data_IF_260705274373
#
_entry.id   IF_260705274373
#
_cell.length_a   1.000
_cell.length_b   1.000
_cell.length_c   1.000
_cell.angle_alpha   90.00
_cell.angle_beta   90.00
_cell.angle_gamma   90.00
#
_symmetry.space_group_name_H-M   'P 1'
#
loop_
_entity.id
_entity.type
_entity.pdbx_description
1 polymer ?
#
# COMPACT_ATOMS: atom_id res chain seq x y z
N UNK A 1 -9.41 -26.71 -30.92
CA UNK A 1 -8.76 -25.75 -30.26
C UNK A 1 -8.69 -24.14 -31.04
N UNK A 2 -9.67 -23.62 -29.46
CA UNK A 2 -9.34 -21.90 -29.94
C UNK A 2 -8.52 -21.26 -29.73
N UNK A 3 -8.19 -20.90 -31.18
CA UNK A 3 -6.50 -20.05 -30.92
C UNK A 3 -7.22 -18.56 -30.39
N UNK A 4 -6.19 -18.46 -29.26
CA UNK A 4 -6.63 -17.57 -28.10
C UNK A 4 -5.85 -16.02 -29.32
N UNK A 5 -6.83 -15.19 -29.88
CA UNK A 5 -6.22 -14.22 -30.78
C UNK A 5 -4.86 -13.26 -29.99
N UNK A 6 -3.43 -13.16 -29.78
CA UNK A 6 -2.52 -12.60 -28.57
C UNK A 6 -3.40 -10.87 -29.10
N UNK A 7 -3.69 -10.34 -30.67
CA UNK A 7 -3.77 -9.08 -30.88
C UNK A 7 -5.06 -8.62 -29.39
N UNK A 8 -6.20 -9.42 -29.03
CA UNK A 8 -7.37 -9.00 -28.55
C UNK A 8 -6.84 -8.57 -26.63
N UNK A 9 -6.08 -9.40 -26.31
CA UNK A 9 -5.41 -9.04 -25.17
C UNK A 9 -4.42 -7.71 -24.96
N UNK A 10 -3.76 -7.42 -26.22
CA UNK A 10 -3.09 -5.70 -26.52
C UNK A 10 -3.67 -4.99 -26.87
N UNK A 11 -5.12 -4.99 -27.27
CA UNK A 11 -5.74 -3.95 -27.52
C UNK A 11 -7.08 -3.57 -26.24
N UNK A 12 -7.35 -4.65 -25.48
CA UNK A 12 -8.53 -4.23 -24.38
C UNK A 12 -7.39 -3.53 -23.21
N UNK A 13 -5.92 -4.18 -23.37
CA UNK A 13 -5.38 -3.63 -21.55
C UNK A 13 -4.63 -2.27 -22.18
N UNK A 14 -4.50 -1.63 -23.92
CA UNK A 14 -4.00 -0.70 -24.02
C UNK A 14 -5.36 0.63 -23.89
N UNK A 15 -6.71 0.00 -23.74
CA UNK A 15 -8.01 0.77 -23.88
C UNK A 15 -8.23 1.58 -22.65
N UNK A 16 -7.77 0.14 -21.76
CA UNK A 16 -8.06 0.13 -20.58
C UNK A 16 -6.84 1.02 -19.61
N UNK A 17 -5.61 1.31 -20.27
CA UNK A 17 -4.41 1.72 -20.04
C UNK A 17 -5.11 3.55 -20.03
N UNK A 18 -5.45 3.89 -21.44
CA UNK A 18 -6.42 5.34 -21.99
C UNK A 18 -6.89 5.82 -21.30
N UNK A 19 -8.37 4.89 -20.53
CA UNK A 19 -9.37 5.19 -19.93
C UNK A 19 -8.57 5.53 -18.48
N UNK A 20 -7.52 4.60 -18.05
CA UNK A 20 -6.79 4.41 -16.45
C UNK A 20 -6.08 6.06 -16.46
N UNK A 21 -5.50 6.50 -17.62
CA UNK A 21 -5.30 8.09 -17.36
C UNK A 21 -5.91 8.98 -17.98
N UNK A 22 -6.99 8.83 -18.62
CA UNK A 22 -7.58 9.70 -18.39
C UNK A 22 -8.46 10.06 -17.03
N UNK A 23 -8.54 9.04 -16.72
CA UNK A 23 -9.33 9.32 -15.07
C UNK A 23 -8.82 9.37 -14.38
N UNK A 24 -7.24 9.37 -14.03
CA UNK A 24 -6.40 9.72 -13.19
C UNK A 24 -6.18 11.39 -13.56
N UNK A 25 -5.91 12.02 -14.81
CA UNK A 25 -5.77 12.97 -15.29
C UNK A 25 -6.89 13.80 -14.30
N UNK A 26 -7.92 13.32 -14.45
CA UNK A 26 -9.04 14.24 -13.92
C UNK A 26 -8.87 14.10 -12.80
N UNK A 27 -8.93 13.51 -11.67
CA UNK A 27 -8.62 13.06 -10.37
C UNK A 27 -7.63 14.06 -9.75
N UNK A 28 -6.25 14.33 -10.73
CA UNK A 28 -5.47 14.87 -10.42
C UNK A 28 -5.91 16.34 -10.36
N UNK A 29 -6.48 16.30 -11.95
CA UNK A 29 -7.25 18.00 -11.58
C UNK A 29 -8.27 18.69 -10.99
N UNK A 30 -9.01 17.85 -10.38
CA UNK A 30 -10.26 17.71 -9.20
C UNK A 30 -9.36 17.95 -8.12
N UNK A 31 -8.43 16.96 -7.69
CA UNK A 31 -7.67 17.77 -6.58
C UNK A 31 -7.36 19.24 -6.54
N UNK A 32 -6.16 19.32 -7.49
CA UNK A 32 -5.76 21.09 -7.78
C UNK A 32 -6.70 21.67 -7.52
N UNK A 33 -8.16 21.71 -8.43
CA UNK A 33 -9.04 22.41 -8.30
C UNK A 33 -9.19 22.31 -6.69
N UNK A 34 -9.76 21.96 -6.45
CA UNK A 34 -10.01 21.78 -4.69
C UNK A 34 -8.96 22.69 -3.55
N UNK A 35 -8.04 22.58 -4.09
CA UNK A 35 -7.00 23.20 -3.54
C UNK A 35 -7.15 24.89 -3.62
N UNK A 36 -7.67 24.97 -5.10
CA UNK A 36 -8.02 26.53 -5.02
C UNK A 36 -8.97 27.35 -4.50
N UNK A 37 -9.90 26.35 -3.69
CA UNK A 37 -11.05 26.75 -3.38
C UNK A 37 -11.44 26.32 -1.86
N UNK A 38 -10.39 25.82 -1.10
CA UNK A 38 -11.24 25.21 0.30
C UNK A 38 -9.66 26.07 1.22
N UNK A 39 -10.32 26.56 1.48
CA UNK A 39 -10.13 26.88 3.44
C UNK A 39 -11.11 26.23 4.29
N UNK A 40 -10.60 25.42 4.53
CA UNK A 40 -11.18 24.69 6.62
C UNK A 40 -12.50 23.93 6.01
N UNK A 41 -12.43 23.20 5.48
CA UNK A 41 -13.36 21.83 6.52
C UNK A 41 -12.67 20.74 7.17
N UNK A 42 -11.78 20.41 8.20
CA UNK A 42 -11.26 18.61 8.68
C UNK A 42 -13.02 17.95 8.56
N UNK A 43 -13.58 17.36 8.11
CA UNK A 43 -14.54 16.02 9.00
C UNK A 43 -13.38 15.01 8.16
N UNK A 44 -13.04 14.35 9.60
CA UNK A 44 -12.82 12.92 9.13
C UNK A 44 -12.22 12.06 8.35
N UNK A 45 -11.16 12.44 8.51
CA UNK A 45 -10.17 11.13 8.17
C UNK A 45 -11.00 9.69 9.12
N UNK A 46 -11.29 9.10 8.74
CA UNK A 46 -11.72 7.74 9.45
C UNK A 46 -10.33 6.96 8.81
N UNK A 47 -9.41 7.16 10.09
CA UNK A 47 -8.29 6.57 10.55
C UNK A 47 -8.58 5.22 10.38
N UNK A 48 -8.48 4.14 10.04
CA UNK A 48 -8.41 2.75 10.50
C UNK A 48 -8.16 2.46 11.94
N UNK A 49 -9.02 3.61 12.79
CA UNK A 49 -8.01 3.48 14.28
C UNK A 49 -8.93 1.95 14.52
N UNK A 50 -7.62 0.78 15.24
CA UNK A 50 -7.91 -0.60 16.52
C UNK A 50 -9.05 -0.03 17.15
N UNK A 51 -10.33 -0.07 17.30
CA UNK A 51 -11.37 0.43 17.43
C UNK A 51 -11.65 -0.54 18.72
N UNK A 52 -11.13 -1.52 19.14
CA UNK A 52 -11.61 -2.22 20.26
C UNK A 52 -11.15 -1.55 21.86
N UNK A 53 -10.46 -0.53 22.17
CA UNK A 53 -10.90 0.31 23.00
C UNK A 53 -11.84 1.19 23.58
N UNK A 54 -12.81 1.26 22.62
CA UNK A 54 -14.19 2.22 23.15
C UNK A 54 -15.25 1.30 23.26
N UNK A 55 -15.11 -0.03 22.87
CA UNK A 55 -15.82 -0.67 23.73
C UNK A 55 -16.20 -0.79 24.77
N UNK A 56 -17.30 -0.62 25.21
CA UNK A 56 -17.95 -0.81 27.05
C UNK A 56 -17.74 -2.65 26.88
N UNK A 57 -17.41 -2.91 28.68
CA UNK A 57 -17.91 -4.03 28.87
C UNK A 57 -19.61 -4.73 28.56
N UNK A 58 -19.29 -6.42 28.05
CA UNK A 58 -20.14 -6.84 27.94
C UNK A 58 -21.18 -6.39 29.26
N UNK A 59 -21.27 -6.87 30.19
CA UNK A 59 -22.21 -6.67 31.44
C UNK A 59 -22.42 -5.33 31.11
N UNK A 60 -21.80 -4.08 30.97
CA UNK A 60 -22.75 -2.87 30.22
C UNK A 60 -23.58 -3.09 29.54
N UNK A 61 -23.06 -3.37 28.38
CA UNK A 61 -24.10 -4.07 27.39
C UNK A 61 -25.34 -4.40 27.37
N UNK A 62 -25.37 -5.08 28.23
CA UNK A 62 -26.92 -5.89 29.00
C UNK A 62 -27.62 -4.83 30.31
N UNK A 63 -27.41 -3.74 30.47
CA UNK A 63 -28.22 -2.80 31.08
C UNK A 63 -29.02 -2.19 30.32
N UNK A 64 -30.44 -2.30 30.79
CA UNK A 64 -31.84 -1.93 29.83
C UNK A 64 -31.97 -0.64 29.11
N UNK A 65 -30.78 0.61 29.81
CA UNK A 65 -30.98 1.81 29.33
C UNK A 65 -29.96 1.93 28.26
N UNK A 66 -29.04 0.89 27.71
CA UNK A 66 -28.00 0.87 27.35
C UNK A 66 -28.34 -0.32 25.70
N UNK A 67 -29.40 -0.65 25.98
CA UNK A 67 -29.89 -1.22 24.53
C UNK A 67 -31.16 -0.35 23.74
N UNK A 68 -31.25 0.27 24.34
CA UNK A 68 -32.44 1.33 23.92
C UNK A 68 -31.72 2.68 23.17
N UNK A 69 -30.38 2.84 23.12
CA UNK A 69 -29.90 3.85 23.16
C UNK A 69 -29.75 4.12 21.67
N UNK A 70 -30.18 4.90 21.23
CA UNK A 70 -30.02 5.68 19.67
C UNK A 70 -28.96 5.99 19.28
N UNK A 71 -28.29 6.60 20.04
CA UNK A 71 -26.75 7.18 19.15
C UNK A 71 -25.68 6.17 19.92
N UNK A 72 -24.69 5.20 19.03
CA UNK A 72 -23.86 4.52 19.38
C UNK A 72 -22.43 5.13 19.24
N UNK A 73 -21.95 5.76 20.36
CA UNK A 73 -20.54 6.70 20.11
C UNK A 73 -19.35 5.47 19.74
N UNK A 74 -19.49 3.94 19.68
CA UNK A 74 -19.04 2.77 20.06
C UNK A 74 -19.29 2.38 18.31
N UNK A 75 -20.39 2.89 17.56
CA UNK A 75 -20.93 2.19 16.38
C UNK A 75 -19.62 3.32 15.33
N UNK A 76 -18.89 2.73 14.44
CA UNK A 76 -18.20 3.24 13.54
C UNK A 76 -18.49 3.48 12.33
N UNK A 77 -19.68 2.98 12.12
CA UNK A 77 -20.54 2.75 10.83
C UNK A 77 -21.59 3.54 10.63
N UNK A 78 -21.95 4.89 11.73
CA UNK A 78 -22.49 5.91 12.22
C UNK A 78 -22.90 6.68 10.44
N UNK A 79 -21.46 6.52 9.91
CA UNK A 79 -21.20 7.70 8.55
C UNK A 79 -21.09 6.71 7.33
N UNK A 80 -21.52 5.18 7.46
CA UNK A 80 -21.81 4.27 5.93
C UNK A 80 -22.12 4.74 4.92
N UNK A 81 -23.63 5.28 5.60
CA UNK A 81 -24.88 5.94 4.51
C UNK A 81 -24.18 7.01 4.04
N UNK A 82 -23.23 8.14 4.94
CA UNK A 82 -22.73 9.00 4.25
C UNK A 82 -21.56 9.26 2.70
N UNK A 83 -22.19 9.54 1.80
CA UNK A 83 -21.16 10.07 0.42
C UNK A 83 -19.92 10.41 0.82
N UNK A 84 -18.48 10.01 0.81
CA UNK A 84 -18.03 10.50 1.33
C UNK A 84 -17.44 11.64 -0.16
N UNK A 85 -16.47 12.75 0.90
CA UNK A 85 -16.35 13.74 -0.35
C UNK A 85 -15.45 13.26 -1.65
N UNK A 86 -15.90 14.26 -2.24
CA UNK A 86 -15.39 13.81 -3.52
C UNK A 86 -13.53 13.74 -3.55
N UNK A 87 -12.91 14.26 -2.95
CA UNK A 87 -11.49 14.41 -2.75
C UNK A 87 -11.25 12.77 -2.12
N UNK A 88 -12.02 12.31 -1.46
CA UNK A 88 -11.87 10.82 -1.26
C UNK A 88 -11.78 9.92 -2.02
N UNK A 89 -13.36 10.04 -2.55
CA UNK A 89 -13.41 9.28 -3.62
C UNK A 89 -12.54 9.06 -4.99
N UNK A 90 -11.58 10.66 -5.16
CA UNK A 90 -10.54 10.56 -6.29
C UNK A 90 -9.59 9.82 -5.91
N UNK A 91 -9.20 10.10 -4.08
CA UNK A 91 -8.57 8.82 -4.25
C UNK A 91 -8.16 8.01 -3.88
N UNK A 92 -9.53 7.17 -3.73
CA UNK A 92 -9.76 5.94 -3.80
C UNK A 92 -9.84 5.17 -5.06
N UNK A 93 -10.00 6.27 -6.18
CA UNK A 93 -9.81 6.07 -7.67
C UNK A 93 -8.10 5.45 -8.03
N UNK A 94 -7.61 6.41 -7.44
CA UNK A 94 -6.16 6.62 -7.68
C UNK A 94 -5.17 5.43 -6.72
N UNK A 95 -5.69 5.23 -5.51
CA UNK A 95 -5.14 3.77 -5.10
C UNK A 95 -5.65 2.37 -5.39
N UNK A 96 -6.87 2.05 -6.10
CA UNK A 96 -7.15 1.31 -7.38
C UNK A 96 -6.54 1.41 -8.54
N UNK A 97 -6.25 2.42 -9.44
CA UNK A 97 -5.30 2.26 -10.02
C UNK A 97 -3.96 2.51 -10.41
N UNK A 98 -3.36 2.87 -9.20
CA UNK A 98 -2.08 2.87 -8.89
C UNK A 98 -1.19 2.13 -9.43
N UNK A 99 -1.74 0.58 -9.27
CA UNK A 99 -0.17 -0.49 -9.87
C UNK A 99 -0.18 -0.15 -11.69
N UNK A 100 -1.07 0.49 -12.57
CA UNK A 100 -0.78 0.83 -13.84
C UNK A 100 -0.20 2.00 -13.67
N UNK A 101 -0.32 2.92 -12.99
CA UNK A 101 -0.14 4.83 -12.99
C UNK A 101 0.13 5.20 -11.40
N UNK A 102 1.54 4.87 -11.13
CA UNK A 102 1.87 5.83 -9.42
C UNK A 102 1.94 6.67 -9.84
N UNK A 103 1.64 7.46 -9.01
CA UNK A 103 1.18 9.29 -9.20
C UNK A 103 1.67 9.71 -8.10
N UNK A 104 2.26 9.44 -7.42
CA UNK A 104 2.62 9.64 -5.62
C UNK A 104 3.31 10.72 -6.07
N UNK A 105 4.22 11.26 -6.75
CA UNK A 105 5.02 12.68 -6.64
C UNK A 105 4.16 13.71 -7.91
N UNK A 106 2.88 13.23 -8.46
CA UNK A 106 2.48 14.30 -9.12
C UNK A 106 1.31 14.72 -8.20
N UNK A 107 0.79 14.77 -7.12
CA UNK A 107 -0.11 15.21 -6.09
C UNK A 107 0.95 16.04 -5.32
N UNK A 108 -0.50 17.35 -5.44
CA UNK A 108 0.19 18.80 -4.94
C UNK A 108 0.65 18.98 -3.47
N UNK A 109 -0.70 18.01 -2.85
CA UNK A 109 -0.38 18.31 -0.81
C UNK A 109 0.20 17.36 -0.32
N UNK A 110 0.74 17.34 0.82
CA UNK A 110 1.35 16.41 1.38
C UNK A 110 0.58 15.43 2.04
N UNK A 111 -0.48 16.48 2.70
CA UNK A 111 -1.76 15.27 3.22
C UNK A 111 -2.40 14.16 2.34
N UNK A 112 -2.38 14.70 0.80
CA UNK A 112 -3.37 13.76 -0.09
C UNK A 112 -2.00 12.57 -0.48
N UNK A 113 -0.90 12.63 -0.34
CA UNK A 113 0.51 11.83 -0.05
C UNK A 113 -0.06 11.05 0.37
N UNK A 114 0.09 11.11 2.21
CA UNK A 114 -0.23 10.64 3.55
C UNK A 114 -1.28 9.50 3.36
N UNK A 115 -2.03 10.43 3.00
CA UNK A 115 -3.66 9.60 2.69
C UNK A 115 -3.42 8.62 1.89
N UNK A 116 -3.00 8.74 1.03
CA UNK A 116 -2.28 8.03 -0.56
C UNK A 116 -1.99 6.72 0.13
N UNK A 117 -0.69 7.20 0.71
CA UNK A 117 0.01 6.04 1.50
C UNK A 117 -0.04 5.25 2.16
N UNK A 118 -1.31 5.57 3.14
CA UNK A 118 -1.56 4.79 4.28
C UNK A 118 -2.90 4.39 3.47
N UNK A 119 -3.51 4.71 2.34
CA UNK A 119 -4.49 3.49 1.35
C UNK A 119 -4.08 2.87 0.52
N UNK A 120 -2.68 2.79 -0.03
CA UNK A 120 -2.32 1.76 -0.76
C UNK A 120 -2.29 0.34 -0.05
N UNK A 121 -2.37 -0.69 -0.88
CA UNK A 121 -2.17 -1.86 -0.13
C UNK A 121 -0.55 -2.60 0.02
N UNK A 122 -0.70 -3.44 0.75
CA UNK A 122 0.62 -4.08 1.21
C UNK A 122 1.39 -4.93 -0.09
N UNK A 123 0.51 -5.62 -0.84
CA UNK A 123 0.46 -6.76 -1.94
C UNK A 123 1.40 -6.35 -3.17
N UNK A 124 1.75 -4.91 -3.29
CA UNK A 124 2.22 -4.37 -4.62
C UNK A 124 3.41 -4.94 -5.20
N UNK A 125 3.70 -4.87 -6.53
CA UNK A 125 5.39 -5.26 -6.57
C UNK A 125 6.24 -4.46 -6.43
N UNK A 126 7.59 -5.42 -5.54
CA UNK A 126 8.46 -4.19 -5.05
C UNK A 126 8.98 -3.76 -6.04
N UNK A 127 9.04 -4.12 -7.44
CA UNK A 127 9.78 -2.98 -7.79
C UNK A 127 9.31 -1.85 -8.20
N UNK A 128 7.83 -1.67 -8.24
CA UNK A 128 7.29 -0.76 -8.46
C UNK A 128 7.47 0.11 -6.90
N UNK A 129 7.46 -0.75 -6.05
CA UNK A 129 6.94 0.58 -4.77
C UNK A 129 8.51 0.80 -4.49
N UNK A 130 9.50 0.31 -4.69
CA UNK A 130 10.99 0.80 -3.94
C UNK A 130 11.10 1.65 -5.01
N UNK A 131 10.90 2.12 -5.96
CA UNK A 131 11.24 3.25 -6.99
C UNK A 131 10.35 4.60 -6.68
N UNK A 132 9.06 4.46 -6.35
CA UNK A 132 7.73 5.43 -6.10
C UNK A 132 7.63 6.09 -4.69
N UNK A 133 7.69 4.32 -3.84
CA UNK A 133 7.29 5.20 -2.33
C UNK A 133 9.00 5.41 -1.23
N UNK A 134 8.85 6.62 -0.64
CA UNK A 134 9.76 6.98 -0.03
C UNK A 134 9.36 6.88 1.21
N UNK A 135 8.32 6.37 1.61
CA UNK A 135 7.41 7.48 2.77
C UNK A 135 8.12 6.47 3.71
N UNK A 136 8.29 6.09 4.97
CA UNK A 136 9.43 4.82 6.06
C UNK A 136 7.71 4.16 6.36
N UNK A 137 6.23 5.05 6.40
CA UNK A 137 5.33 4.60 6.85
C UNK A 137 4.73 3.62 6.29
N UNK A 138 4.76 3.47 5.08
CA UNK A 138 4.39 2.36 3.75
C UNK A 138 4.98 1.28 4.10
N UNK A 139 6.68 0.97 4.26
CA UNK A 139 7.71 0.34 4.97
C UNK A 139 7.05 -0.64 5.85
N UNK A 140 6.73 0.02 6.98
CA UNK A 140 6.11 0.03 8.63
C UNK A 140 5.16 -1.55 8.36
N UNK A 141 4.29 -0.92 7.72
CA UNK A 141 2.78 -1.61 7.35
C UNK A 141 3.00 -2.64 6.86
N UNK A 142 3.76 -2.85 5.33
CA UNK A 142 4.27 -3.69 4.50
C UNK A 142 5.05 -4.75 5.16
N UNK A 143 6.15 -3.97 6.30
CA UNK A 143 6.93 -5.05 6.63
C UNK A 143 6.06 -5.70 7.93
N UNK A 144 5.01 -5.46 8.93
CA UNK A 144 3.98 -5.49 10.16
C UNK A 144 3.37 -7.25 9.13
N UNK A 145 2.47 -6.61 7.99
CA UNK A 145 1.74 -8.00 7.29
C UNK A 145 2.86 -8.83 6.53
N UNK A 146 3.95 -8.80 6.67
CA UNK A 146 4.93 -9.94 5.90
C UNK A 146 5.30 -10.56 6.62
N UNK A 147 5.92 -9.86 7.69
CA UNK A 147 6.58 -10.88 8.97
C UNK A 147 6.10 -10.08 10.75
N UNK A 148 5.53 -11.05 11.24
CA UNK A 148 5.56 -11.73 12.44
C UNK A 148 6.06 -10.09 13.37
N UNK A 149 7.63 -11.10 13.36
CA UNK A 149 8.51 -10.31 14.34
C UNK A 149 9.77 -9.33 13.43
N UNK A 150 9.89 -7.95 13.80
CA UNK A 150 10.02 -7.14 12.98
C UNK A 150 11.20 -6.09 13.97
N UNK A 151 12.11 -6.10 14.08
CA UNK A 151 13.81 -5.69 15.43
C UNK A 151 14.20 -4.16 14.20
N UNK A 152 14.15 -3.33 14.85
CA UNK A 152 14.51 -1.94 13.59
C UNK A 152 15.97 -1.92 14.27
N UNK A 153 16.41 -2.50 15.36
CA UNK A 153 17.84 -1.91 15.95
C UNK A 153 18.87 -2.30 15.37
N UNK A 154 18.87 -3.00 14.20
CA UNK A 154 19.86 -4.13 13.68
C UNK A 154 19.26 -3.44 12.43
N UNK A 155 19.03 -2.25 12.04
CA UNK A 155 18.33 -2.36 10.47
C UNK A 155 18.66 -0.58 10.67
N UNK A 156 19.52 0.22 11.80
CA UNK A 156 19.69 1.20 11.92
C UNK A 156 18.46 2.58 11.75
N UNK A 157 17.47 2.06 12.34
CA UNK A 157 16.12 2.23 12.68
C UNK A 157 14.89 2.81 11.26
N UNK A 158 15.58 2.14 10.31
CA UNK A 158 14.57 2.41 9.08
C UNK A 158 14.07 1.20 8.44
N UNK A 159 12.54 1.10 7.95
CA UNK A 159 11.15 0.01 7.96
C UNK A 159 12.17 -0.28 6.55
N UNK A 160 12.67 0.95 5.47
CA UNK A 160 12.59 0.42 4.09
C UNK A 160 14.07 -0.27 4.57
N UNK A 161 14.50 0.40 5.09
CA UNK A 161 16.02 -1.08 5.00
C UNK A 161 15.70 -2.23 5.35
N UNK A 162 15.07 -2.12 6.36
CA UNK A 162 14.41 -3.78 7.37
C UNK A 162 13.64 -4.62 5.95
N UNK A 163 12.73 -3.88 5.46
CA UNK A 163 12.14 -4.57 4.43
C UNK A 163 13.15 -5.23 3.36
N UNK A 164 13.94 -3.97 2.62
CA UNK A 164 14.84 -4.42 1.62
C UNK A 164 15.68 -5.27 1.66
N UNK A 165 16.16 -5.65 3.06
CA UNK A 165 17.46 -6.83 3.61
C UNK A 165 16.56 -8.03 3.55
N UNK A 166 15.40 -7.88 4.66
CA UNK A 166 15.15 -9.15 4.29
C UNK A 166 13.89 -9.63 3.52
N UNK A 167 13.71 -8.71 2.70
CA UNK A 167 13.45 -9.22 1.09
C UNK A 167 14.37 -10.24 0.27
N UNK A 168 15.80 -9.31 0.41
CA UNK A 168 17.07 -9.48 -0.06
C UNK A 168 16.62 -11.57 0.17
N UNK A 169 17.33 -11.49 1.59
CA UNK A 169 17.15 -12.30 2.09
C UNK A 169 16.36 -13.71 1.77
N UNK A 170 15.43 -13.63 2.06
CA UNK A 170 14.48 -14.41 1.36
C UNK A 170 14.55 -14.65 0.01
N UNK A 171 14.77 -13.88 -0.92
CA UNK A 171 15.06 -14.12 -2.32
C UNK A 171 16.61 -14.89 -1.91
N UNK A 172 17.44 -14.90 -1.70
CA UNK A 172 18.35 -15.47 -1.84
C UNK A 172 18.41 -17.04 -1.16
N UNK A 173 17.59 -17.21 -0.08
CA UNK A 173 17.25 -18.46 -0.16
C UNK A 173 16.46 -19.01 -0.07
N UNK A 174 15.18 -18.95 -1.22
CA UNK A 174 14.70 -19.40 -2.03
C UNK A 174 15.69 -19.61 -3.65
N UNK A 175 16.74 -19.44 -3.50
CA UNK A 175 17.39 -19.30 -5.17
C UNK A 175 17.92 -21.01 -4.88
N UNK A 176 17.49 -22.02 -5.69
CA UNK A 176 18.37 -23.22 -6.16
C UNK A 176 19.00 -23.42 -6.82
N UNK A 177 20.38 -23.74 -6.35
CA UNK A 177 21.49 -23.45 -7.09
C UNK A 177 21.80 -24.34 -8.35
N UNK A 178 20.72 -25.10 -8.55
CA UNK A 178 20.83 -25.74 -10.25
C UNK A 178 20.87 -24.75 -11.32
N UNK A 179 19.86 -23.43 -10.98
CA UNK A 179 19.29 -22.89 -11.64
C UNK A 179 19.84 -21.17 -11.76
N UNK A 180 20.76 -21.15 -11.48
CA UNK A 180 21.84 -20.19 -10.95
C UNK A 180 21.77 -18.72 -12.53
N UNK A 181 22.16 -19.49 -13.86
CA UNK A 181 22.46 -18.67 -14.98
C UNK A 181 20.91 -18.40 -15.39
N UNK A 182 19.51 -18.98 -15.62
CA UNK A 182 18.21 -18.70 -15.71
C UNK A 182 17.88 -17.29 -14.62
N UNK A 183 18.15 -17.68 -13.70
CA UNK A 183 17.72 -16.37 -12.48
C UNK A 183 18.28 -15.29 -12.21
N UNK A 184 20.04 -15.32 -13.13
CA UNK A 184 20.71 -13.93 -12.65
C UNK A 184 20.42 -12.73 -13.04
N UNK A 185 19.81 -12.61 -14.25
CA UNK A 185 18.93 -11.57 -14.69
C UNK A 185 18.06 -10.81 -13.64
N UNK A 186 17.45 -11.57 -13.15
CA UNK A 186 16.99 -10.69 -12.28
C UNK A 186 17.31 -10.85 -10.90
N UNK A 187 18.40 -11.48 -10.56
CA UNK A 187 18.50 -11.43 -9.43
C UNK A 187 19.88 -9.85 -9.35
N UNK A 188 20.13 -9.87 -10.54
CA UNK A 188 20.81 -8.46 -10.88
C UNK A 188 20.34 -7.25 -10.57
N UNK A 189 18.41 -7.44 -11.19
CA UNK A 189 17.67 -6.09 -11.23
C UNK A 189 17.47 -6.07 -9.98
N UNK A 190 16.97 -7.44 -8.79
CA UNK A 190 17.04 -6.61 -7.53
C UNK A 190 18.16 -5.94 -7.16
N UNK A 191 19.16 -6.53 -6.98
CA UNK A 191 20.20 -5.96 -6.67
C UNK A 191 19.83 -4.51 -7.24
N UNK A 192 19.82 -4.09 -8.30
CA UNK A 192 20.14 -2.71 -8.80
C UNK A 192 19.49 -2.00 -7.99
N UNK A 193 18.22 -2.50 -7.38
CA UNK A 193 17.02 -1.71 -6.41
C UNK A 193 17.38 -1.32 -5.06
N UNK A 194 18.38 -2.52 -4.70
CA UNK A 194 17.94 -2.35 -3.04
C UNK A 194 19.81 -1.91 -2.84
N UNK A 195 20.27 -2.00 -3.84
CA UNK A 195 21.85 -1.55 -3.28
C UNK A 195 22.29 -0.20 -2.76
N UNK A 196 20.96 0.66 -2.35
CA UNK A 196 21.27 1.98 -1.78
C UNK A 196 20.63 1.55 -0.22
N UNK A 197 19.93 0.83 -0.04
CA UNK A 197 19.34 0.66 0.83
C UNK A 197 19.80 -1.12 2.28
N UNK A 198 20.24 -1.69 1.30
CA UNK A 198 20.77 -3.18 1.68
C UNK A 198 22.55 -2.71 2.72
N UNK A 199 22.25 -2.76 4.16
CA UNK A 199 23.51 -2.76 4.49
C UNK A 199 24.23 -3.59 5.34
N UNK A 200 23.18 -4.64 5.92
CA UNK A 200 23.34 -5.80 6.18
C UNK A 200 22.43 -6.78 5.79
N UNK A 201 23.50 -8.01 5.36
CA UNK A 201 22.64 -9.14 5.55
C UNK A 201 22.82 -10.20 6.37
N UNK A 202 21.89 -10.99 6.82
CA UNK A 202 21.89 -12.21 7.39
C UNK A 202 21.05 -13.46 7.01
N UNK A 203 21.90 -14.47 6.70
CA UNK A 203 21.28 -15.69 6.10
C UNK A 203 20.72 -16.76 7.53
N UNK A 204 20.20 -17.40 7.55
CA UNK A 204 19.50 -18.22 7.59
C UNK A 204 20.13 -19.76 7.28
N UNK A 205 19.88 -19.62 6.12
CA UNK A 205 19.74 -21.22 5.48
C UNK A 205 20.36 -20.69 4.07
N UNK A 206 21.64 -21.92 3.23
CA UNK A 206 21.49 -21.77 2.11
C UNK A 206 21.73 -23.29 1.84
N UNK A 207 21.01 -23.74 0.57
CA UNK A 207 21.23 -25.06 0.17
C UNK A 207 21.96 -25.22 -0.29
N UNK A 208 22.85 -26.49 0.47
CA UNK A 208 24.37 -27.10 -0.35
C UNK A 208 23.85 -27.61 -1.92
N UNK A 209 24.31 -27.48 -2.50
CA UNK A 209 24.50 -27.98 -3.97
C UNK A 209 25.03 -30.01 -3.68
N UNK A 210 24.03 -30.52 -4.54
CA UNK A 210 24.56 -31.95 -4.10
C UNK A 210 25.80 -32.38 -5.76
#
# INVERSE_FOLDING_TARGET
>A
MSVSNPNSIHFKTFFSIIKSKRIIQVALSILSCIHTHTHTHKHTISILVNYDSHRCSEDTLLLSQEQERTLRAEDASWDDDIIPDLKILALRVIVSTWKDNPVLKDLSTCADKDVLVETLPTDLPFELTITRIDNDFYWERAAKDRWKHNDLTEHGGSWRRLYCERHLVEYLETLEASYFEAQREECEKLMTLVKNYVHVIRLHCLMPTK
#
